data_IF_361650721188
#
_entry.id   IF_361650721188
#
_cell.length_a   1.000
_cell.length_b   1.000
_cell.length_c   1.000
_cell.angle_alpha   90.00
_cell.angle_beta   90.00
_cell.angle_gamma   90.00
#
_symmetry.space_group_name_H-M   'P 1'
#
loop_
_entity.id
_entity.type
_entity.pdbx_description
1 polymer ?
#
# COMPACT_ATOMS: atom_id res chain seq x y z
N UNK A 1 37.14 -125.30 45.20
CA UNK A 1 36.99 -123.66 44.49
C UNK A 1 35.74 -124.09 43.81
N UNK A 2 34.57 -123.60 44.36
CA UNK A 2 33.04 -123.47 44.49
C UNK A 2 33.10 -122.01 42.93
N UNK A 3 32.63 -121.95 41.99
CA UNK A 3 32.44 -120.90 40.78
C UNK A 3 31.58 -119.88 41.51
N UNK A 4 31.52 -118.85 42.12
CA UNK A 4 30.68 -117.78 42.57
C UNK A 4 29.92 -117.64 41.19
N UNK A 5 28.33 -117.69 41.46
CA UNK A 5 27.60 -117.28 39.66
C UNK A 5 27.96 -116.07 39.54
N UNK A 6 28.10 -115.62 38.15
CA UNK A 6 28.47 -114.20 37.58
C UNK A 6 27.51 -113.33 37.67
N UNK A 7 25.96 -113.87 38.22
CA UNK A 7 24.64 -113.08 38.13
C UNK A 7 24.65 -112.68 39.64
N UNK A 8 25.51 -113.09 40.83
CA UNK A 8 25.63 -112.50 42.35
C UNK A 8 26.81 -111.47 42.30
N UNK A 9 27.75 -111.38 41.19
CA UNK A 9 28.74 -110.38 40.88
C UNK A 9 27.94 -108.85 40.70
N UNK A 10 27.06 -109.44 39.28
CA UNK A 10 26.70 -108.17 38.78
C UNK A 10 25.68 -107.46 39.52
N UNK A 11 25.03 -108.07 40.82
CA UNK A 11 23.94 -107.82 41.41
C UNK A 11 24.71 -106.98 42.71
N UNK A 12 25.59 -107.10 43.23
CA UNK A 12 26.75 -106.75 43.55
C UNK A 12 27.41 -105.27 43.23
N UNK A 13 27.82 -105.41 41.66
CA UNK A 13 28.56 -104.03 41.38
C UNK A 13 27.00 -103.60 41.09
N UNK A 14 25.94 -103.61 40.56
CA UNK A 14 24.58 -102.82 40.40
C UNK A 14 24.26 -101.70 41.52
N UNK A 15 24.08 -102.75 43.12
CA UNK A 15 23.86 -101.82 44.17
C UNK A 15 24.93 -101.54 44.91
N UNK A 16 26.31 -101.25 44.60
CA UNK A 16 27.26 -100.29 45.07
C UNK A 16 27.40 -99.14 44.28
N UNK A 17 27.39 -98.97 43.28
CA UNK A 17 27.25 -97.63 42.73
C UNK A 17 25.80 -96.52 42.43
N UNK A 18 25.02 -97.06 43.87
CA UNK A 18 23.75 -96.42 43.86
C UNK A 18 23.61 -96.03 45.42
N UNK A 19 24.89 -95.09 45.67
CA UNK A 19 25.01 -94.31 47.12
C UNK A 19 25.97 -93.40 47.13
N UNK A 20 25.40 -91.91 46.88
CA UNK A 20 25.84 -90.62 46.72
C UNK A 20 26.47 -89.57 45.90
N UNK A 21 24.84 -89.32 45.29
CA UNK A 21 25.01 -88.36 44.44
C UNK A 21 23.90 -87.96 44.23
N UNK A 22 23.38 -86.57 44.90
CA UNK A 22 22.42 -85.67 44.56
C UNK A 22 22.60 -84.91 43.67
N UNK A 23 21.49 -85.25 42.24
CA UNK A 23 21.62 -84.59 41.50
C UNK A 23 21.04 -82.98 41.80
N UNK A 24 21.91 -81.78 40.98
CA UNK A 24 21.01 -80.17 41.69
C UNK A 24 19.83 -80.10 40.69
N UNK A 25 19.09 -80.84 40.91
CA UNK A 25 17.41 -79.96 40.14
C UNK A 25 17.38 -78.72 40.33
N UNK A 26 17.67 -77.86 38.76
CA UNK A 26 16.75 -76.24 38.95
C UNK A 26 16.13 -75.69 39.77
N UNK A 27 16.85 -75.09 40.75
CA UNK A 27 15.82 -74.41 41.29
C UNK A 27 14.80 -73.56 40.58
N UNK A 28 13.62 -73.84 40.21
CA UNK A 28 12.89 -72.79 39.57
C UNK A 28 12.12 -72.09 40.98
N UNK A 29 12.56 -70.70 41.29
CA UNK A 29 11.91 -69.71 42.20
C UNK A 29 10.41 -69.85 42.00
N UNK A 30 9.87 -70.88 42.79
CA UNK A 30 8.40 -70.75 42.88
C UNK A 30 7.94 -69.14 43.18
N UNK A 31 7.80 -68.11 42.22
CA UNK A 31 7.32 -67.19 42.90
C UNK A 31 5.77 -67.13 43.64
N UNK A 32 6.06 -66.65 45.02
CA UNK A 32 4.73 -66.76 45.71
C UNK A 32 3.34 -65.71 45.32
N UNK A 33 2.31 -66.50 45.54
CA UNK A 33 1.24 -65.33 45.29
C UNK A 33 1.33 -64.04 46.11
N UNK A 34 2.07 -63.88 47.53
CA UNK A 34 2.40 -62.78 48.04
C UNK A 34 3.19 -61.70 47.35
N UNK A 35 4.07 -62.49 46.76
CA UNK A 35 5.05 -61.76 45.88
C UNK A 35 4.39 -60.71 44.74
N UNK A 36 3.58 -62.11 43.81
CA UNK A 36 2.54 -61.29 42.56
C UNK A 36 1.40 -60.86 42.94
N UNK A 37 1.15 -60.63 44.07
CA UNK A 37 -0.15 -59.31 44.86
C UNK A 37 0.64 -58.50 45.54
N UNK A 38 1.90 -58.04 45.81
CA UNK A 38 2.85 -56.69 45.47
C UNK A 38 3.01 -56.29 44.01
N UNK A 39 3.70 -57.06 43.66
CA UNK A 39 3.59 -56.51 41.95
C UNK A 39 2.21 -55.63 41.23
N UNK A 40 1.21 -56.49 41.67
CA UNK A 40 -0.13 -56.04 41.35
C UNK A 40 -0.16 -54.63 41.56
N UNK A 41 -0.09 -54.37 43.31
CA UNK A 41 -0.07 -53.60 43.97
C UNK A 41 0.57 -51.88 43.53
N UNK A 42 2.12 -52.70 43.36
CA UNK A 42 2.62 -51.76 42.65
C UNK A 42 2.17 -50.75 41.49
N UNK A 43 1.89 -51.92 40.65
CA UNK A 43 1.56 -51.56 38.95
C UNK A 43 0.62 -50.43 39.00
N UNK A 44 -0.49 -50.94 40.02
CA UNK A 44 -2.14 -50.35 40.32
C UNK A 44 -1.35 -48.80 40.92
N UNK A 45 -0.65 -48.46 41.14
CA UNK A 45 0.13 -47.27 41.93
C UNK A 45 0.57 -46.49 41.00
N UNK A 46 1.23 -47.36 40.01
CA UNK A 46 2.58 -46.31 39.24
C UNK A 46 1.30 -46.13 37.82
N UNK A 47 0.23 -47.52 37.42
CA UNK A 47 -1.07 -46.83 36.76
C UNK A 47 -1.93 -45.60 36.72
N UNK A 48 -1.95 -45.42 38.53
CA UNK A 48 -2.67 -43.99 39.10
C UNK A 48 -1.77 -43.00 38.92
N UNK A 49 -0.83 -43.20 38.75
CA UNK A 49 0.04 -41.97 38.77
C UNK A 49 0.19 -41.61 37.40
N UNK A 50 0.54 -42.49 36.36
CA UNK A 50 0.84 -42.34 34.94
C UNK A 50 -0.62 -41.09 34.23
N UNK A 51 -2.04 -41.88 34.83
CA UNK A 51 -3.47 -41.48 34.91
C UNK A 51 -3.51 -39.72 35.31
N UNK A 52 -3.06 -39.59 36.55
CA UNK A 52 -2.42 -38.26 36.95
C UNK A 52 -1.86 -37.39 36.08
N UNK A 53 -0.92 -38.06 35.36
CA UNK A 53 0.28 -37.27 34.64
C UNK A 53 -0.53 -36.90 33.50
N UNK A 54 -1.15 -38.25 33.01
CA UNK A 54 -2.12 -37.98 31.47
C UNK A 54 -3.09 -36.61 31.51
N UNK A 55 -3.93 -36.67 32.90
CA UNK A 55 -4.72 -35.74 32.98
C UNK A 55 -4.48 -34.07 33.09
N UNK A 56 -3.27 -33.89 33.60
CA UNK A 56 -2.28 -32.52 34.07
C UNK A 56 -1.51 -32.54 32.30
N UNK A 57 -1.37 -33.10 31.94
CA UNK A 57 -0.94 -32.95 30.94
C UNK A 57 -1.98 -32.27 29.23
N UNK A 58 -2.99 -32.71 29.43
CA UNK A 58 -4.21 -32.67 29.29
C UNK A 58 -4.46 -31.44 29.16
N UNK A 59 -4.58 -31.28 30.56
CA UNK A 59 -5.14 -29.46 30.80
C UNK A 59 -4.03 -28.84 30.58
N UNK A 60 -2.91 -28.83 30.21
CA UNK A 60 -1.95 -27.87 29.81
C UNK A 60 -1.63 -27.70 28.06
N UNK A 61 -1.93 -28.78 27.61
CA UNK A 61 -2.24 -28.47 26.20
C UNK A 61 -3.62 -27.93 26.01
N UNK A 62 -4.84 -28.22 27.12
CA UNK A 62 -5.93 -27.05 26.20
C UNK A 62 -5.85 -26.14 26.67
N UNK A 63 -4.58 -25.64 27.66
CA UNK A 63 -4.18 -23.90 27.95
C UNK A 63 -3.71 -23.45 27.34
N UNK A 64 -2.21 -24.10 26.56
CA UNK A 64 -1.73 -23.87 25.23
C UNK A 64 -2.55 -23.50 23.67
N UNK A 65 -3.32 -24.01 23.56
CA UNK A 65 -3.86 -24.49 22.20
C UNK A 65 -5.28 -23.03 22.65
N UNK A 66 -5.22 -22.44 23.64
CA UNK A 66 -5.96 -20.82 24.05
C UNK A 66 -5.07 -20.26 23.76
N UNK A 67 -4.17 -20.34 24.13
CA UNK A 67 -3.36 -19.23 24.34
C UNK A 67 -2.48 -18.64 23.17
N UNK A 68 -2.43 -19.88 22.20
CA UNK A 68 -1.89 -20.01 20.76
C UNK A 68 -2.77 -19.01 19.58
N UNK A 69 -4.13 -19.53 20.21
CA UNK A 69 -5.48 -19.14 19.50
C UNK A 69 -5.49 -17.09 19.69
N UNK A 70 -4.94 -17.27 20.44
CA UNK A 70 -5.38 -15.54 21.44
C UNK A 70 -4.21 -14.98 20.40
N UNK A 71 -3.01 -15.58 20.67
CA UNK A 71 -1.45 -15.54 19.90
C UNK A 71 -2.19 -14.81 18.51
N UNK A 72 -2.19 -15.75 17.70
CA UNK A 72 -3.35 -15.72 16.10
C UNK A 72 -3.67 -14.68 15.96
N UNK A 73 -4.89 -14.30 16.88
CA UNK A 73 -6.04 -13.67 16.69
C UNK A 73 -5.38 -11.60 17.11
N UNK A 74 -4.03 -12.01 17.72
CA UNK A 74 -3.08 -10.54 18.35
C UNK A 74 -2.42 -10.41 17.07
N UNK A 75 -1.82 -10.84 15.81
CA UNK A 75 -1.27 -10.98 15.22
C UNK A 75 -1.79 -10.00 14.03
N UNK A 76 -3.15 -11.12 13.71
CA UNK A 76 -4.21 -10.70 13.21
C UNK A 76 -4.54 -8.93 13.13
N UNK A 77 -5.01 -8.76 14.53
CA UNK A 77 -5.10 -7.12 15.09
C UNK A 77 -4.13 -6.40 14.37
N UNK A 78 -2.34 -6.67 14.99
CA UNK A 78 -1.39 -6.14 14.56
C UNK A 78 -1.58 -5.66 13.26
N UNK A 79 -1.65 -6.50 12.04
CA UNK A 79 -1.77 -6.60 10.50
C UNK A 79 -2.64 -5.43 10.64
N UNK A 80 -4.05 -5.90 10.74
CA UNK A 80 -4.91 -4.44 10.21
C UNK A 80 -4.25 -3.45 10.89
N UNK A 81 -3.88 -3.23 11.87
CA UNK A 81 -3.99 -1.97 12.64
C UNK A 81 -3.15 -1.09 11.86
N UNK A 82 -1.47 -1.88 11.38
CA UNK A 82 -0.84 -1.46 10.57
C UNK A 82 -1.33 -0.89 9.43
N UNK A 83 -1.92 -1.77 8.63
CA UNK A 83 -3.04 -1.17 7.31
C UNK A 83 -3.38 -0.11 7.69
N UNK A 84 -4.29 -0.10 8.65
CA UNK A 84 -5.38 1.61 8.74
C UNK A 84 -4.48 2.57 8.96
N UNK A 85 -3.34 2.09 9.73
CA UNK A 85 -2.36 3.22 9.97
C UNK A 85 -1.68 3.86 8.61
N UNK A 86 -0.87 2.93 7.65
CA UNK A 86 -0.71 3.08 6.37
C UNK A 86 -1.91 3.59 5.08
N UNK A 87 -3.03 3.56 5.33
CA UNK A 87 -3.82 3.97 4.81
C UNK A 87 -4.48 5.75 5.60
N UNK A 88 -4.13 6.14 7.17
CA UNK A 88 -4.70 7.10 7.60
C UNK A 88 -3.15 8.24 6.88
N UNK A 89 -2.05 7.71 6.91
CA UNK A 89 -0.89 8.36 6.39
C UNK A 89 -0.99 8.76 4.79
N UNK A 90 -1.69 8.01 4.50
CA UNK A 90 -1.64 7.99 2.62
C UNK A 90 -3.33 9.04 2.35
N UNK A 91 -4.49 8.89 2.71
CA UNK A 91 -5.02 9.91 3.17
C UNK A 91 -4.70 11.54 3.40
N UNK A 92 -4.15 11.31 4.88
CA UNK A 92 -3.46 12.70 4.98
C UNK A 92 -2.38 13.29 4.13
N UNK A 93 -1.83 12.62 3.46
CA UNK A 93 -0.94 13.03 1.95
C UNK A 93 -1.85 13.69 1.30
N UNK A 94 -2.84 12.70 0.64
CA UNK A 94 -3.55 13.19 -0.62
C UNK A 94 -4.55 14.84 -0.41
N UNK A 95 -4.72 15.05 0.97
CA UNK A 95 -5.95 15.28 1.87
C UNK A 95 -4.89 16.91 1.57
N UNK A 96 -3.72 16.95 1.96
CA UNK A 96 -2.83 17.97 1.65
C UNK A 96 -2.17 18.89 1.08
N UNK A 97 -2.27 17.67 -0.32
CA UNK A 97 -2.48 18.12 -1.83
C UNK A 97 -3.62 18.81 -2.50
N UNK A 98 -4.63 18.04 -2.04
CA UNK A 98 -6.16 18.64 -2.91
C UNK A 98 -5.70 20.61 -1.64
N UNK A 99 -5.53 20.21 -0.91
CA UNK A 99 -5.90 21.38 0.00
C UNK A 99 -4.49 22.84 -0.87
N UNK A 100 -3.32 22.36 -1.23
CA UNK A 100 -2.43 23.08 -1.68
C UNK A 100 -2.75 23.95 -3.11
N UNK A 101 -3.79 22.49 -3.67
CA UNK A 101 -3.66 22.76 -5.33
C UNK A 101 -4.93 23.44 -4.71
N UNK A 102 -5.78 23.38 -4.05
CA UNK A 102 -7.50 24.22 -3.84
C UNK A 102 -6.91 25.97 -3.59
N UNK A 103 -5.69 26.01 -2.58
CA UNK A 103 -5.03 27.09 -2.59
C UNK A 103 -4.48 27.88 -3.78
N UNK A 104 -3.72 27.48 -4.40
CA UNK A 104 -3.24 27.74 -5.77
C UNK A 104 -4.41 28.25 -6.84
N UNK A 105 -5.50 27.27 -7.06
CA UNK A 105 -6.43 27.72 -8.06
C UNK A 105 -7.04 28.91 -7.41
N UNK A 106 -7.56 29.34 -6.13
CA UNK A 106 -8.11 30.03 -5.37
C UNK A 106 -7.18 31.70 -6.22
N UNK A 107 -5.71 31.67 -5.97
CA UNK A 107 -4.97 32.56 -5.96
C UNK A 107 -5.16 32.96 -7.42
N UNK A 108 -5.03 31.77 -8.70
CA UNK A 108 -5.15 32.03 -9.80
C UNK A 108 -6.12 32.91 -10.12
N UNK A 109 -7.76 32.31 -9.52
CA UNK A 109 -8.94 33.05 -9.56
C UNK A 109 -8.98 34.60 -9.37
N UNK A 110 -8.35 35.07 -8.40
CA UNK A 110 -7.86 36.49 -7.90
C UNK A 110 -7.10 37.17 -8.91
N UNK A 111 -6.22 36.34 -9.61
CA UNK A 111 -5.23 37.52 -10.47
C UNK A 111 -5.79 37.24 -11.38
N UNK A 112 -6.25 36.58 -12.32
CA UNK A 112 -7.47 36.45 -13.58
C UNK A 112 -9.08 37.29 -13.81
N UNK A 113 -8.89 37.83 -11.90
CA UNK A 113 -10.36 38.29 -11.46
C UNK A 113 -9.63 39.68 -11.80
N UNK A 114 -8.23 39.91 -11.41
CA UNK A 114 -7.95 41.52 -11.33
C UNK A 114 -7.55 42.04 -11.98
N UNK A 115 -7.08 41.22 -13.44
CA UNK A 115 -6.59 41.39 -14.97
C UNK A 115 -8.01 41.48 -15.52
N UNK A 116 -9.08 41.11 -15.27
CA UNK A 116 -10.30 41.10 -16.52
C UNK A 116 -10.53 42.43 -16.01
N UNK A 117 -11.04 43.27 -14.95
CA UNK A 117 -11.33 44.29 -14.15
C UNK A 117 -10.34 45.46 -14.71
N UNK A 118 -8.88 45.22 -14.89
CA UNK A 118 -8.25 46.31 -15.88
C UNK A 118 -8.49 46.30 -17.25
N UNK A 119 -8.97 44.96 -17.89
CA UNK A 119 -8.87 45.25 -19.44
C UNK A 119 -10.49 45.77 -19.21
N UNK A 120 -11.27 45.50 -18.66
CA UNK A 120 -12.55 46.29 -18.61
C UNK A 120 -12.76 47.51 -18.14
N UNK A 121 -11.92 47.93 -17.46
CA UNK A 121 -11.41 49.49 -17.82
C UNK A 121 -10.72 50.26 -18.19
N UNK A 122 -10.00 49.56 -18.85
CA UNK A 122 -9.44 49.98 -20.22
C UNK A 122 -10.01 49.89 -21.84
N UNK A 123 -11.08 49.05 -21.56
CA UNK A 123 -12.05 48.84 -22.85
C UNK A 123 -12.61 50.09 -22.65
N UNK A 124 -13.48 50.76 -21.40
CA UNK A 124 -14.46 51.46 -20.80
C UNK A 124 -13.68 52.75 -21.31
N UNK A 125 -12.06 53.14 -21.15
CA UNK A 125 -11.64 54.47 -21.69
C UNK A 125 -11.51 54.77 -23.20
N UNK A 126 -10.91 53.36 -23.75
CA UNK A 126 -11.08 53.19 -25.12
C UNK A 126 -12.07 53.70 -25.90
N UNK A 127 -13.58 53.19 -25.27
CA UNK A 127 -14.44 53.53 -26.26
C UNK A 127 -15.01 55.19 -25.75
N UNK A 128 -15.14 55.82 -24.83
CA UNK A 128 -14.55 57.11 -24.18
C UNK A 128 -14.14 57.99 -25.06
N UNK A 129 -12.74 56.99 -25.62
CA UNK A 129 -12.07 58.20 -26.46
C UNK A 129 -12.50 58.36 -27.66
N UNK A 130 -13.21 57.00 -28.43
CA UNK A 130 -13.47 56.91 -29.34
C UNK A 130 -14.59 57.86 -29.89
N UNK A 131 -15.56 57.75 -28.69
CA UNK A 131 -16.62 58.86 -28.85
C UNK A 131 -16.18 59.97 -28.94
N UNK A 132 -15.02 60.92 -28.37
CA UNK A 132 -14.84 61.72 -28.44
C UNK A 132 -14.17 62.25 -29.28
N UNK A 133 -12.80 61.64 -30.02
CA UNK A 133 -12.62 61.55 -31.21
C UNK A 133 -13.93 61.56 -32.50
N UNK A 134 -15.13 61.13 -32.34
CA UNK A 134 -16.19 60.68 -33.58
C UNK A 134 -16.75 61.92 -33.40
N UNK A 135 -17.08 63.13 -31.98
CA UNK A 135 -17.32 64.39 -31.92
C UNK A 135 -16.41 65.54 -32.56
N UNK A 136 -15.53 64.84 -32.39
CA UNK A 136 -14.54 66.01 -32.71
C UNK A 136 -14.41 66.21 -34.41
N UNK A 137 -14.19 65.14 -34.98
CA UNK A 137 -14.73 65.31 -36.29
C UNK A 137 -15.82 65.59 -36.77
N UNK A 138 -16.55 64.92 -36.31
CA UNK A 138 -18.14 65.56 -37.03
C UNK A 138 -18.05 67.09 -36.60
N UNK A 139 -17.50 67.86 -35.87
CA UNK A 139 -17.68 69.48 -35.25
C UNK A 139 -16.98 69.78 -36.07
N UNK A 140 -15.83 69.17 -37.13
CA UNK A 140 -14.67 69.51 -37.92
C UNK A 140 -15.67 69.76 -39.05
N UNK A 141 -16.41 68.54 -39.64
CA UNK A 141 -16.72 67.88 -40.84
C UNK A 141 -18.21 69.29 -40.99
N UNK A 142 -19.14 69.58 -39.91
CA UNK A 142 -20.09 70.70 -40.04
C UNK A 142 -19.50 72.12 -40.14
N UNK A 143 -17.90 71.94 -39.87
CA UNK A 143 -17.48 73.48 -39.96
C UNK A 143 -17.83 74.30 -41.57
N UNK A 144 -18.14 75.26 -41.26
CA UNK A 144 -18.31 76.28 -42.48
C UNK A 144 -16.96 76.39 -43.00
N UNK A 145 -17.07 75.91 -44.15
CA UNK A 145 -15.88 76.12 -44.98
C UNK A 145 -15.55 77.28 -45.28
N UNK A 146 -14.10 78.04 -44.60
CA UNK A 146 -13.63 79.52 -44.57
C UNK A 146 -14.33 79.99 -45.64
N UNK A 147 -15.15 81.09 -45.40
CA UNK A 147 -15.46 81.99 -46.36
C UNK A 147 -14.64 82.97 -47.06
N UNK A 148 -13.97 82.75 -47.96
CA UNK A 148 -13.20 83.31 -48.44
C UNK A 148 -13.30 85.14 -48.87
N UNK A 149 -12.54 85.63 -47.81
CA UNK A 149 -12.80 87.44 -47.72
C UNK A 149 -12.18 87.47 -48.97
N UNK A 150 -12.58 88.55 -49.90
CA UNK A 150 -12.14 88.88 -51.21
C UNK A 150 -11.23 89.68 -50.57
N UNK A 151 -9.67 89.40 -50.38
CA UNK A 151 -8.66 90.45 -50.35
C UNK A 151 -8.54 89.85 -52.18
N UNK A 152 -8.25 91.49 -52.78
CA UNK A 152 -7.69 91.48 -54.00
C UNK A 152 -6.03 90.84 -53.76
N UNK A 153 -5.70 90.73 -54.77
CA UNK A 153 -4.17 90.34 -55.24
C UNK A 153 -3.43 88.64 -54.81
N UNK A 154 -3.07 88.28 -55.67
CA UNK A 154 -1.99 87.16 -56.27
C UNK A 154 -1.22 87.18 -55.03
N UNK A 155 -1.39 85.78 -55.01
CA UNK A 155 0.80 85.62 -54.38
C UNK A 155 0.33 83.39 -54.06
N UNK A 156 1.47 83.29 -54.69
CA UNK A 156 1.10 81.56 -54.92
C UNK A 156 1.15 80.96 -53.49
N UNK A 157 0.03 79.96 -53.53
CA UNK A 157 -0.04 78.95 -52.14
C UNK A 157 0.92 78.07 -51.75
N UNK A 158 1.74 77.66 -50.93
CA UNK A 158 2.73 76.90 -50.13
C UNK A 158 2.11 75.55 -49.94
N UNK A 159 2.30 74.80 -51.00
CA UNK A 159 1.80 72.95 -51.09
C UNK A 159 1.84 73.08 -49.26
N UNK A 160 1.12 72.60 -49.19
CA UNK A 160 0.99 71.28 -47.69
C UNK A 160 1.25 70.33 -47.82
N UNK A 161 1.72 69.37 -47.01
CA UNK A 161 2.98 68.64 -46.38
C UNK A 161 1.78 67.68 -46.79
N UNK A 162 1.05 66.44 -47.56
CA UNK A 162 0.31 65.42 -47.59
C UNK A 162 0.70 64.65 -46.01
N UNK A 163 -0.20 64.54 -45.23
CA UNK A 163 -0.42 63.55 -43.81
C UNK A 163 -0.51 62.38 -44.49
N UNK A 164 -0.48 61.92 -45.99
CA UNK A 164 -0.99 60.43 -46.02
C UNK A 164 1.19 59.73 -45.95
N UNK A 165 1.62 59.64 -45.08
CA UNK A 165 2.50 58.71 -44.88
C UNK A 165 2.25 57.76 -44.21
N UNK A 166 1.31 57.54 -44.07
CA UNK A 166 1.07 55.81 -43.27
C UNK A 166 2.35 55.26 -44.17
N UNK A 167 3.43 55.34 -43.56
CA UNK A 167 4.43 53.99 -43.82
C UNK A 167 3.66 52.84 -42.65
N UNK A 168 2.99 51.78 -43.97
CA UNK A 168 2.81 50.54 -43.25
C UNK A 168 3.97 49.93 -42.97
N UNK A 169 4.68 50.33 -41.98
CA UNK A 169 5.54 49.32 -41.23
C UNK A 169 5.59 47.86 -41.48
N UNK A 170 6.21 47.09 -42.11
CA UNK A 170 5.69 45.39 -42.91
C UNK A 170 5.14 45.00 -41.45
N UNK A 171 4.47 45.04 -41.41
CA UNK A 171 3.22 43.79 -40.65
C UNK A 171 3.67 42.56 -41.57
N UNK A 172 4.47 41.86 -40.80
CA UNK A 172 5.17 40.78 -41.03
C UNK A 172 3.89 40.20 -40.63
N UNK A 173 3.83 39.35 -42.06
CA UNK A 173 2.08 38.49 -42.12
C UNK A 173 2.78 37.11 -40.95
N UNK A 174 1.53 36.72 -40.00
CA UNK A 174 1.74 36.20 -38.58
C UNK A 174 1.85 34.84 -39.54
N UNK A 175 3.15 33.90 -39.96
CA UNK A 175 2.86 32.58 -40.28
C UNK A 175 3.04 31.65 -38.69
N UNK A 176 1.60 31.13 -38.69
CA UNK A 176 1.15 30.36 -37.64
C UNK A 176 2.72 28.96 -37.72
N UNK A 177 3.21 28.94 -36.99
CA UNK A 177 3.81 27.34 -36.88
C UNK A 177 3.51 25.74 -37.41
N UNK A 178 3.65 25.68 -38.68
CA UNK A 178 3.07 24.11 -38.88
C UNK A 178 3.30 23.20 -37.33
N UNK A 179 1.80 22.67 -37.13
CA UNK A 179 1.63 21.67 -35.79
C UNK A 179 2.12 20.88 -35.88
N UNK A 180 3.24 20.38 -35.47
CA UNK A 180 4.19 18.95 -35.26
C UNK A 180 2.91 18.18 -34.96
N UNK A 181 2.46 17.07 -35.63
CA UNK A 181 1.10 16.03 -35.28
C UNK A 181 2.02 15.37 -33.97
N UNK A 182 2.12 15.77 -32.53
CA UNK A 182 2.22 14.50 -31.65
C UNK A 182 1.11 13.68 -31.51
N UNK A 183 1.65 12.79 -32.03
CA UNK A 183 1.03 11.18 -31.21
C UNK A 183 0.69 11.81 -29.77
N UNK A 184 -0.91 11.54 -29.31
CA UNK A 184 -1.51 11.54 -28.33
C UNK A 184 -1.07 10.22 -27.96
N UNK A 185 -0.38 9.91 -27.12
CA UNK A 185 -0.56 8.22 -26.58
C UNK A 185 -1.82 7.67 -25.41
N UNK A 186 -2.13 6.73 -25.50
CA UNK A 186 -3.75 6.50 -24.68
C UNK A 186 -3.20 6.98 -23.36
N UNK A 187 -2.11 6.79 -22.90
CA UNK A 187 -1.59 7.19 -21.49
C UNK A 187 -2.13 8.78 -21.13
N UNK A 188 -2.02 9.69 -22.39
CA UNK A 188 -2.22 11.10 -22.62
C UNK A 188 -3.36 11.68 -22.49
N UNK A 189 -4.66 10.57 -22.60
CA UNK A 189 -6.17 10.65 -22.44
C UNK A 189 -6.53 10.39 -21.37
N UNK A 190 -6.30 9.69 -20.57
CA UNK A 190 -6.47 9.71 -19.02
C UNK A 190 -7.79 8.77 -18.90
N UNK A 191 -8.50 8.52 -19.64
CA UNK A 191 -10.13 7.61 -19.91
C UNK A 191 -9.97 5.87 -19.93
N UNK A 192 -8.48 5.51 -19.74
CA UNK A 192 -9.00 4.24 -19.08
C UNK A 192 -7.36 3.75 -17.87
N UNK A 193 -7.91 3.80 -16.93
CA UNK A 193 -7.93 3.29 -15.96
C UNK A 193 -9.15 2.34 -14.66
#
# INVERSE_FOLDING_TARGET
MTKGNLNDLIRTEANKEVESQPSPSPKRSKETNATLQAKINDLTAELEKTEKNQQTLQEKVISLEKELKEQQQTEQLESVLSEKTTLVTQLSSQLNQSQTELTEKKQLIEKLSSQLSKTETELTEKKQLIEKLYNQIKTLENSPAPTPEPSAITKPLPKKPSLYNFEMANLARYIAPTPTPTELTDSDIGWFD
#
